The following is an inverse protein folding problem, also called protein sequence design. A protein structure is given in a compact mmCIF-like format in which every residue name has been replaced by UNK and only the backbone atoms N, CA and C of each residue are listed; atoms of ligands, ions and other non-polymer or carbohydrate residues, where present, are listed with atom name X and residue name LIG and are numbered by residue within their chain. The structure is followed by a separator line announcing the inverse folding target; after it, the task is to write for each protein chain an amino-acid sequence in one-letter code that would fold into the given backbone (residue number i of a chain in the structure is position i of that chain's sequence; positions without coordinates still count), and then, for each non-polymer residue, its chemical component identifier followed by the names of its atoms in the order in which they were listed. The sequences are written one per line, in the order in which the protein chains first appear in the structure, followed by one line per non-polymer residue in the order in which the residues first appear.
data_IF_412729433693
#
_entry.id   IF_412729433693
#
_cell.length_a   1.000
_cell.length_b   1.000
_cell.length_c   1.000
_cell.angle_alpha   90.00
_cell.angle_beta   90.00
_cell.angle_gamma   90.00
#
_symmetry.space_group_name_H-M   'P 1'
#
loop_
_entity.id
_entity.type
_entity.pdbx_description
1 polymer ?
#
# COMPACT_ATOMS: atom_id res chain seq x y z
N UNK A 1 29.67 -38.24 27.38
CA UNK A 1 29.61 -36.87 27.36
C UNK A 1 30.67 -36.85 25.89
N UNK A 2 29.98 -36.66 24.79
CA UNK A 2 30.79 -36.23 23.94
C UNK A 2 31.10 -34.80 23.65
N UNK A 3 32.12 -34.00 23.59
CA UNK A 3 32.15 -32.32 23.46
C UNK A 3 32.03 -32.05 22.37
N UNK A 4 30.54 -31.85 21.81
CA UNK A 4 30.47 -31.20 20.50
C UNK A 4 30.57 -29.85 20.40
N UNK A 5 32.12 -29.68 19.95
CA UNK A 5 32.69 -28.34 19.39
C UNK A 5 31.53 -26.86 19.86
N UNK A 6 32.38 -26.50 20.70
CA UNK A 6 31.79 -24.78 20.86
C UNK A 6 32.16 -24.05 19.61
N UNK A 7 33.37 -24.36 19.23
CA UNK A 7 33.92 -23.58 18.03
C UNK A 7 33.24 -23.64 16.50
N UNK A 8 32.70 -24.45 16.60
CA UNK A 8 31.44 -24.61 15.23
C UNK A 8 30.18 -23.56 15.39
N UNK A 9 29.37 -24.08 16.36
CA UNK A 9 28.81 -23.22 17.10
C UNK A 9 28.56 -21.78 16.98
N UNK A 10 30.05 -21.18 17.71
CA UNK A 10 30.65 -20.00 17.66
C UNK A 10 30.55 -19.26 16.34
N UNK A 11 31.17 -19.78 15.16
CA UNK A 11 31.16 -19.96 13.82
C UNK A 11 29.92 -19.96 12.96
N UNK A 12 29.14 -20.62 13.41
CA UNK A 12 27.24 -20.77 12.91
C UNK A 12 26.87 -19.37 13.33
N UNK A 13 26.58 -18.91 15.01
CA UNK A 13 26.38 -17.92 15.27
C UNK A 13 27.05 -16.62 14.79
N UNK A 14 27.91 -16.80 14.58
CA UNK A 14 28.62 -15.38 13.65
C UNK A 14 28.41 -15.53 12.53
N UNK A 15 28.54 -16.52 11.87
CA UNK A 15 28.19 -16.09 10.34
C UNK A 15 26.61 -15.93 9.76
N UNK A 16 25.79 -16.41 11.34
CA UNK A 16 24.24 -16.04 11.14
C UNK A 16 24.04 -14.87 11.28
N UNK A 17 24.60 -14.11 12.55
CA UNK A 17 25.12 -12.05 12.45
C UNK A 17 25.71 -11.78 11.77
N UNK A 18 26.63 -12.29 11.08
CA UNK A 18 27.34 -11.26 10.04
C UNK A 18 26.41 -11.26 8.51
N UNK A 19 25.76 -12.66 8.28
CA UNK A 19 24.73 -12.42 7.37
C UNK A 19 23.29 -12.04 7.53
N UNK A 20 23.26 -11.38 9.14
CA UNK A 20 21.94 -10.82 9.34
C UNK A 20 22.09 -9.12 9.49
N UNK A 21 23.42 -9.19 9.28
CA UNK A 21 23.82 -7.21 9.72
C UNK A 21 23.91 -7.18 7.99
N UNK A 22 24.79 -8.41 6.88
CA UNK A 22 24.46 -7.89 5.36
C UNK A 22 23.14 -7.91 4.58
N UNK A 23 22.49 -8.92 5.65
CA UNK A 23 21.05 -8.40 4.93
C UNK A 23 20.02 -7.24 5.40
N UNK A 24 20.04 -6.43 6.85
CA UNK A 24 19.86 -5.17 7.26
C UNK A 24 20.46 -4.40 6.57
N UNK A 25 21.49 -4.39 5.75
CA UNK A 25 22.55 -3.15 5.42
C UNK A 25 21.84 -3.29 3.91
N UNK A 26 21.72 -4.79 3.15
CA UNK A 26 21.14 -4.38 1.90
C UNK A 26 19.86 -4.17 1.61
N UNK A 27 18.84 -4.54 2.34
CA UNK A 27 17.62 -4.27 2.99
C UNK A 27 17.70 -2.50 3.11
N UNK A 28 18.27 -1.50 3.93
CA UNK A 28 18.45 -0.20 3.95
C UNK A 28 18.40 0.19 2.93
N UNK A 29 19.75 0.03 2.46
CA UNK A 29 20.59 0.57 1.40
C UNK A 29 19.36 0.67 -0.02
N UNK A 30 18.31 -0.61 -0.12
CA UNK A 30 17.56 -0.75 -1.12
C UNK A 30 16.23 0.30 -0.72
N UNK A 31 16.03 0.12 0.68
CA UNK A 31 14.69 1.03 1.33
C UNK A 31 15.18 2.66 0.85
N UNK A 32 16.43 3.13 1.08
CA UNK A 32 16.74 4.22 0.63
C UNK A 32 16.74 5.08 -0.89
N UNK A 33 17.17 3.84 -1.26
CA UNK A 33 17.17 3.80 -2.63
C UNK A 33 15.74 4.23 -3.55
N UNK A 34 15.00 3.57 -2.71
CA UNK A 34 13.26 3.96 -3.22
C UNK A 34 12.67 4.50 -2.85
N UNK A 35 13.20 5.32 -2.11
CA UNK A 35 12.49 7.16 -1.14
C UNK A 35 12.91 7.92 -1.82
N UNK A 36 14.28 7.98 -1.87
CA UNK A 36 15.14 9.07 -2.64
C UNK A 36 15.00 8.78 -4.29
N UNK A 37 14.32 7.97 -4.69
CA UNK A 37 14.06 7.82 -6.45
C UNK A 37 12.86 8.82 -6.61
N UNK A 38 11.89 9.22 -5.16
CA UNK A 38 11.07 9.99 -5.80
C UNK A 38 11.14 11.35 -6.13
N UNK A 39 12.09 11.65 -4.87
CA UNK A 39 12.67 13.21 -4.84
C UNK A 39 13.13 13.53 -5.71
N UNK A 40 14.00 13.40 -6.88
CA UNK A 40 14.33 14.20 -8.09
C UNK A 40 13.80 14.96 -8.89
N UNK A 41 12.28 14.51 -8.99
CA UNK A 41 11.50 14.68 -10.15
C UNK A 41 10.03 14.73 -10.20
N UNK A 42 9.25 15.92 -10.60
CA UNK A 42 7.86 15.59 -10.61
C UNK A 42 7.37 15.24 -11.39
N UNK A 43 8.20 14.01 -12.32
CA UNK A 43 7.96 13.33 -13.68
C UNK A 43 7.67 12.01 -13.44
N UNK A 44 6.80 10.59 -12.98
CA UNK A 44 6.32 9.61 -13.64
C UNK A 44 7.16 8.71 -13.91
N UNK A 45 7.65 9.13 -14.98
CA UNK A 45 8.34 8.37 -15.52
C UNK A 45 9.78 7.81 -15.68
N UNK A 46 10.46 8.88 -14.78
CA UNK A 46 11.39 8.56 -14.01
C UNK A 46 11.71 8.08 -13.05
N UNK A 47 10.50 8.33 -11.86
CA UNK A 47 10.57 7.39 -10.70
C UNK A 47 10.35 5.90 -10.98
N UNK A 48 9.73 5.38 -11.98
CA UNK A 48 9.27 4.20 -12.74
C UNK A 48 10.64 3.53 -12.95
N UNK A 49 11.80 4.47 -13.82
CA UNK A 49 12.87 3.91 -14.64
C UNK A 49 13.92 3.12 -13.33
N UNK A 50 13.70 4.19 -12.30
CA UNK A 50 14.89 3.81 -10.94
C UNK A 50 15.07 2.11 -11.11
N UNK A 51 13.36 2.19 -10.22
CA UNK A 51 12.86 0.81 -9.91
C UNK A 51 12.66 -0.13 -10.49
N UNK A 52 12.53 0.01 -12.19
CA UNK A 52 12.52 -0.84 -13.26
C UNK A 52 14.22 -1.12 -13.45
N UNK A 53 15.44 -0.03 -13.59
CA UNK A 53 16.78 -0.71 -13.77
C UNK A 53 17.23 -1.57 -12.30
N UNK A 54 16.60 -1.00 -11.55
CA UNK A 54 17.36 -2.16 -9.83
C UNK A 54 16.41 -3.53 -10.31
N UNK A 55 15.02 -3.52 -10.45
CA UNK A 55 14.39 -4.87 -10.58
C UNK A 55 15.13 -6.07 -12.16
N UNK A 56 15.55 -5.32 -13.48
CA UNK A 56 16.19 -5.74 -14.37
C UNK A 56 17.13 -6.45 -14.37
N UNK A 57 18.21 -5.62 -13.56
CA UNK A 57 19.43 -6.58 -12.94
C UNK A 57 19.00 -7.63 -12.16
N UNK A 58 18.47 -8.05 -11.12
CA UNK A 58 17.83 -8.92 -10.52
C UNK A 58 17.09 -10.18 -10.75
N UNK A 59 16.04 -9.47 -12.00
CA UNK A 59 14.56 -10.57 -12.14
C UNK A 59 14.11 -10.02 -13.55
N UNK A 60 13.17 -10.92 -13.98
CA UNK A 60 12.69 -10.92 -15.43
C UNK A 60 11.48 -9.63 -14.69
N UNK A 61 11.52 -9.03 -16.11
CA UNK A 61 10.23 -7.93 -15.41
C UNK A 61 9.55 -7.49 -16.70
N UNK A 62 8.40 -7.80 -16.18
CA UNK A 62 7.02 -7.48 -17.55
C UNK A 62 6.00 -5.74 -17.16
N UNK A 63 6.21 -5.16 -18.60
CA UNK A 63 5.34 -4.42 -17.98
C UNK A 63 3.73 -4.15 -18.36
N UNK A 64 3.29 -3.61 -18.18
CA UNK A 64 2.07 -3.14 -18.81
C UNK A 64 0.87 -1.88 -18.54
N UNK A 65 0.80 -1.40 -19.98
CA UNK A 65 0.65 0.05 -19.51
C UNK A 65 -1.04 0.07 -19.78
N UNK A 66 -1.39 1.13 -18.99
CA UNK A 66 -2.81 1.16 -18.21
C UNK A 66 -3.93 1.86 -19.14
N UNK A 67 -3.10 3.64 -19.35
CA UNK A 67 -3.85 4.17 -20.37
C UNK A 67 -2.95 5.10 -21.09
N UNK A 68 -3.06 5.42 -22.40
CA UNK A 68 -2.76 6.77 -23.41
C UNK A 68 -1.11 7.51 -22.33
N UNK A 69 0.02 6.37 -22.64
CA UNK A 69 1.24 7.23 -22.41
C UNK A 69 1.62 6.39 -20.85
N UNK A 70 0.64 5.80 -19.75
CA UNK A 70 0.87 4.97 -18.77
C UNK A 70 1.18 4.05 -18.75
N UNK A 71 2.42 3.36 -18.75
CA UNK A 71 2.41 2.20 -18.55
C UNK A 71 2.65 1.29 -16.84
N UNK A 72 2.57 0.54 -16.54
CA UNK A 72 2.37 -0.21 -15.08
C UNK A 72 3.90 -0.18 -14.66
N UNK A 73 4.04 0.99 -14.55
CA UNK A 73 5.37 1.40 -13.72
C UNK A 73 4.66 2.96 -12.71
N UNK A 74 4.78 2.85 -11.76
CA UNK A 74 4.38 4.22 -11.49
C UNK A 74 3.87 5.61 -11.78
N UNK A 75 3.23 6.18 -11.11
CA UNK A 75 2.13 8.03 -10.93
C UNK A 75 1.79 8.20 -9.82
N UNK A 76 1.50 9.31 -9.18
CA UNK A 76 0.43 9.62 -8.26
C UNK A 76 -0.08 10.72 -8.57
N UNK A 77 -1.13 11.10 -8.36
CA UNK A 77 -1.82 12.56 -8.16
C UNK A 77 -2.24 12.59 -7.01
N UNK A 78 -1.80 13.57 -5.89
CA UNK A 78 -2.52 14.04 -4.56
C UNK A 78 -2.03 15.21 -4.90
N UNK A 79 -3.88 16.03 -5.12
CA UNK A 79 -3.73 17.06 -5.06
C UNK A 79 -2.96 18.04 -3.53
N UNK A 80 -2.19 19.08 -3.79
CA UNK A 80 -1.97 19.89 -3.13
C UNK A 80 -1.70 19.64 -1.90
N UNK A 81 0.08 19.13 -1.15
CA UNK A 81 0.60 19.58 -0.11
C UNK A 81 2.33 19.73 -0.23
N UNK A 82 2.85 20.97 -0.13
CA UNK A 82 4.06 20.92 -0.40
C UNK A 82 4.92 20.29 0.98
N UNK A 83 4.92 19.20 1.01
CA UNK A 83 6.43 18.60 1.79
C UNK A 83 7.34 17.23 1.85
N UNK A 84 8.45 17.59 0.80
CA UNK A 84 8.97 16.58 -0.01
C UNK A 84 9.58 16.39 1.88
N UNK A 85 9.53 15.20 2.26
CA UNK A 85 10.30 14.74 3.74
C UNK A 85 11.38 14.26 3.18
N UNK A 86 12.49 14.69 3.54
CA UNK A 86 13.84 13.68 3.04
C UNK A 86 13.91 12.81 3.71
N UNK A 87 14.80 11.35 3.14
CA UNK A 87 15.15 10.51 3.57
C UNK A 87 15.84 10.66 5.28
N UNK A 88 15.94 10.59 6.26
CA UNK A 88 16.30 10.28 7.49
C UNK A 88 16.52 9.48 8.60
N UNK A 89 17.89 8.76 9.20
CA UNK A 89 17.84 7.99 9.71
C UNK A 89 18.41 8.48 11.16
N UNK A 90 17.03 7.94 12.34
CA UNK A 90 17.62 8.53 13.89
C UNK A 90 17.40 7.53 14.67
N UNK A 91 17.85 6.90 15.31
CA UNK A 91 18.58 5.50 15.73
C UNK A 91 17.98 4.15 15.15
N UNK A 92 16.45 3.63 15.48
CA UNK A 92 15.70 2.84 15.08
C UNK A 92 14.52 3.23 13.91
N UNK A 93 14.97 4.49 13.93
CA UNK A 93 13.63 4.74 12.91
C UNK A 93 13.81 5.74 11.84
N UNK A 94 12.99 5.19 11.06
CA UNK A 94 13.41 6.02 9.42
C UNK A 94 12.18 6.88 9.00
N UNK A 95 13.02 8.05 8.81
CA UNK A 95 12.24 9.56 8.37
C UNK A 95 12.20 9.23 6.93
N UNK A 96 11.01 9.81 6.48
CA UNK A 96 11.16 10.29 4.96
C UNK A 96 9.64 10.15 4.44
N UNK A 97 8.68 10.57 2.86
CA UNK A 97 7.90 10.23 2.27
C UNK A 97 7.65 9.02 1.91
N UNK A 98 6.85 7.84 2.09
CA UNK A 98 6.94 6.71 1.36
C UNK A 98 7.36 5.79 2.62
N UNK A 99 8.37 6.28 3.33
CA UNK A 99 9.10 5.14 4.15
C UNK A 99 8.81 3.89 4.46
N UNK A 100 7.60 3.74 4.72
CA UNK A 100 6.27 3.00 5.32
C UNK A 100 5.37 2.53 4.34
N UNK A 101 4.02 3.62 4.10
CA UNK A 101 3.53 3.41 2.87
C UNK A 101 4.01 3.72 1.66
N UNK A 102 3.97 3.41 0.62
CA UNK A 102 4.51 1.69 0.17
C UNK A 102 5.88 1.44 -0.24
N UNK A 103 6.81 1.93 0.17
CA UNK A 103 8.24 1.63 -0.07
C UNK A 103 8.84 1.14 1.20
N UNK A 104 8.67 0.93 2.47
CA UNK A 104 9.04 -0.11 3.50
C UNK A 104 8.64 -1.51 2.87
N UNK A 105 7.35 -1.73 2.71
CA UNK A 105 6.98 -2.96 2.20
C UNK A 105 7.78 -3.26 0.84
N UNK A 106 7.68 -2.37 -0.14
CA UNK A 106 8.20 -2.85 -1.05
C UNK A 106 9.72 -3.58 -1.63
N UNK A 107 10.70 -2.69 -0.47
CA UNK A 107 11.84 -3.30 0.30
C UNK A 107 11.87 -4.14 0.77
N UNK A 108 10.98 -5.06 1.55
CA UNK A 108 10.79 -5.89 2.57
C UNK A 108 10.48 -7.39 1.75
N UNK A 109 9.58 -7.08 0.49
CA UNK A 109 9.33 -8.07 -0.50
C UNK A 109 10.04 -8.33 -1.16
N UNK A 110 10.97 -7.20 -1.50
CA UNK A 110 12.06 -7.46 -3.01
C UNK A 110 13.61 -8.33 -2.06
N UNK A 111 13.73 -8.09 -0.78
CA UNK A 111 14.94 -8.44 0.02
C UNK A 111 14.34 -9.95 0.21
N UNK A 112 12.99 -10.45 0.79
CA UNK A 112 12.44 -11.76 1.09
C UNK A 112 13.23 -12.77 0.43
N UNK A 113 12.17 -12.21 -1.23
CA UNK A 113 12.38 -12.60 -2.46
C UNK A 113 13.60 -12.79 -2.97
N UNK A 114 14.84 -12.14 -3.18
CA UNK A 114 15.79 -12.27 -3.25
C UNK A 114 16.63 -12.74 -1.85
N UNK A 115 16.39 -13.28 -0.81
CA UNK A 115 16.68 -14.35 0.20
C UNK A 115 16.50 -15.56 -0.14
N UNK A 116 15.37 -15.83 -0.79
CA UNK A 116 14.65 -17.54 -0.79
C UNK A 116 15.18 -17.50 -2.44
N UNK A 117 15.54 -16.88 -3.26
CA UNK A 117 16.31 -17.34 -4.54
C UNK A 117 17.79 -17.39 -3.96
N UNK A 118 18.79 -17.01 -3.11
CA UNK A 118 20.06 -17.00 -2.51
C UNK A 118 19.90 -18.28 -1.78
N UNK A 119 19.11 -18.74 -1.06
CA UNK A 119 19.02 -19.74 -0.24
C UNK A 119 18.92 -20.98 -1.25
N UNK A 120 17.98 -21.12 -2.75
CA UNK A 120 17.78 -21.56 -3.44
C UNK A 120 16.39 -22.61 -3.15
N UNK A 121 15.31 -22.10 -2.89
CA UNK A 121 14.31 -22.18 -1.39
C UNK A 121 13.06 -22.45 -2.71
N UNK A 122 13.48 -21.47 -3.19
CA UNK A 122 12.52 -21.45 -4.79
C UNK A 122 13.30 -21.00 -5.78
N UNK A 123 11.99 -21.72 -7.13
CA UNK A 123 12.49 -21.60 -8.17
C UNK A 123 11.64 -20.72 -9.14
N UNK A 124 12.37 -20.60 -10.66
CA UNK A 124 11.65 -19.66 -11.60
C UNK A 124 10.30 -19.70 -11.64
N UNK A 125 9.48 -18.70 -11.44
CA UNK A 125 8.00 -18.98 -12.10
C UNK A 125 7.21 -19.42 -10.74
N UNK A 126 7.94 -19.52 -9.44
CA UNK A 126 6.97 -19.54 -7.94
C UNK A 126 6.82 -18.37 -7.61
N UNK A 127 7.47 -17.11 -7.77
CA UNK A 127 6.73 -16.19 -7.11
C UNK A 127 6.80 -15.54 -7.71
N UNK A 128 5.67 -14.08 -8.07
CA UNK A 128 5.50 -13.01 -8.98
C UNK A 128 5.60 -11.44 -7.83
N UNK A 129 6.10 -10.70 -7.98
CA UNK A 129 5.91 -9.46 -7.54
C UNK A 129 5.49 -8.76 -8.48
N UNK A 130 4.29 -8.09 -7.78
CA UNK A 130 3.70 -7.74 -8.64
C UNK A 130 2.97 -5.83 -7.55
N UNK A 131 3.93 -4.84 -8.50
CA UNK A 131 3.99 -3.18 -7.56
C UNK A 131 3.24 -2.73 -8.31
N UNK A 132 2.14 -2.40 -7.87
CA UNK A 132 0.82 -1.27 -8.76
C UNK A 132 1.16 0.15 -8.24
N UNK A 133 0.57 0.87 -9.67
CA UNK A 133 0.80 2.39 -9.11
C UNK A 133 -1.03 3.10 -8.84
N UNK A 134 -0.63 4.09 -8.24
CA UNK A 134 -1.71 5.16 -7.81
C UNK A 134 -3.05 4.29 -7.24
N UNK A 135 -2.45 3.15 -6.05
CA UNK A 135 -3.25 2.49 -5.58
C UNK A 135 -4.45 3.49 -4.64
N UNK A 136 -4.18 4.86 -4.33
CA UNK A 136 -4.97 5.64 -3.63
C UNK A 136 -5.95 6.44 -4.79
N UNK A 137 -6.07 6.24 -5.89
CA UNK A 137 -6.74 6.78 -6.74
C UNK A 137 -8.06 5.93 -7.28
N UNK A 138 -8.40 5.25 -6.53
CA UNK A 138 -9.54 4.23 -6.48
C UNK A 138 -9.51 3.08 -7.09
N UNK A 139 -7.87 2.54 -6.91
CA UNK A 139 -7.95 0.98 -7.57
C UNK A 139 -7.79 0.77 -9.34
N UNK A 140 -7.84 1.52 -9.80
CA UNK A 140 -7.68 1.48 -11.20
C UNK A 140 -6.78 0.61 -11.88
N UNK A 141 -5.41 0.95 -11.38
CA UNK A 141 -4.42 -0.02 -12.08
C UNK A 141 -4.19 -1.74 -11.72
N UNK A 142 -4.61 -1.34 -9.92
CA UNK A 142 -5.04 -3.06 -10.00
C UNK A 142 -6.06 -3.66 -10.38
N UNK A 143 -7.03 -3.03 -11.14
CA UNK A 143 -7.83 -3.20 -12.02
C UNK A 143 -7.26 -3.78 -13.62
N UNK A 144 -6.21 -3.09 -14.03
CA UNK A 144 -5.70 -3.10 -15.14
C UNK A 144 -5.05 -4.19 -14.80
N UNK A 145 -4.45 -4.85 -13.52
CA UNK A 145 -3.59 -5.87 -13.40
C UNK A 145 -4.46 -7.04 -13.50
N UNK A 146 -5.31 -7.18 -13.79
CA UNK A 146 -6.52 -8.44 -14.31
C UNK A 146 -6.10 -8.60 -15.48
N UNK A 147 -5.75 -7.48 -16.27
CA UNK A 147 -5.53 -7.99 -17.83
C UNK A 147 -4.09 -8.66 -18.09
N UNK A 148 -3.33 -9.24 -17.05
CA UNK A 148 -2.71 -10.07 -17.07
C UNK A 148 -3.01 -11.73 -16.96
N UNK A 149 -3.92 -11.90 -16.61
CA UNK A 149 -4.75 -13.21 -16.39
C UNK A 149 -3.81 -14.19 -15.99
N UNK A 150 -2.98 -13.41 -14.82
CA UNK A 150 -2.59 -14.73 -14.07
C UNK A 150 -3.15 -15.41 -13.17
N UNK A 151 -2.47 -16.58 -12.72
CA UNK A 151 -3.14 -17.89 -11.86
C UNK A 151 -2.16 -17.77 -10.67
N UNK A 152 -2.71 -17.87 -9.29
CA UNK A 152 -2.00 -17.89 -8.01
C UNK A 152 -2.82 -18.79 -7.52
N UNK A 153 -1.54 -20.27 -6.34
CA UNK A 153 -2.49 -20.06 -5.28
C UNK A 153 -2.73 -19.01 -3.70
N UNK A 154 -1.99 -18.53 -3.90
CA UNK A 154 -2.01 -17.23 -2.97
C UNK A 154 -1.50 -16.20 -3.07
N UNK A 155 -2.13 -14.85 -2.65
CA UNK A 155 -1.83 -13.40 -2.43
C UNK A 155 -1.05 -12.88 -1.29
N UNK A 156 0.04 -12.06 -0.91
CA UNK A 156 0.54 -11.46 -0.33
C UNK A 156 -0.03 -10.07 -0.43
N UNK A 157 -0.61 -9.08 0.54
CA UNK A 157 -0.65 -8.23 0.24
C UNK A 157 -0.02 -7.32 1.36
N UNK A 158 1.03 -6.41 1.07
CA UNK A 158 1.93 -5.91 1.85
C UNK A 158 1.20 -4.45 2.44
N UNK A 159 0.47 -3.79 3.67
CA UNK A 159 0.44 -3.23 4.09
C UNK A 159 0.43 -3.11 5.26
N UNK A 160 0.46 -1.54 5.71
CA UNK A 160 0.63 -1.53 7.32
C UNK A 160 -0.18 -2.05 8.04
N UNK A 161 0.48 -3.38 8.77
CA UNK A 161 -0.92 -4.10 9.79
C UNK A 161 -0.07 -3.84 10.94
N UNK A 162 1.18 -3.16 10.99
CA UNK A 162 1.95 -3.74 12.58
C UNK A 162 2.24 -4.82 12.71
N UNK A 163 2.50 -5.42 11.43
CA UNK A 163 3.04 -6.93 11.13
C UNK A 163 1.98 -8.23 11.96
N UNK A 164 0.80 -7.61 11.72
CA UNK A 164 -0.40 -8.49 11.99
C UNK A 164 -0.64 -8.78 11.04
N UNK A 165 -1.20 -10.46 10.83
CA UNK A 165 -1.46 -10.99 9.74
C UNK A 165 -3.38 -10.61 9.57
N UNK A 166 -3.52 -9.84 8.26
CA UNK A 166 -4.98 -9.59 8.21
C UNK A 166 -5.60 -10.17 7.03
N UNK A 167 -6.53 -11.15 7.60
CA UNK A 167 -6.88 -12.13 6.84
C UNK A 167 -8.16 -11.65 5.28
N UNK A 168 -8.60 -10.55 5.92
CA UNK A 168 -9.61 -10.29 5.23
C UNK A 168 -9.88 -8.12 5.35
N UNK A 169 -10.44 -7.46 5.07
CA UNK A 169 -10.43 -6.13 4.61
C UNK A 169 -12.03 -6.12 3.95
N UNK A 170 -12.71 -5.21 5.05
CA UNK A 170 -14.07 -4.94 4.67
C UNK A 170 -14.63 -4.09 3.24
N UNK A 171 -15.30 -4.86 2.73
CA UNK A 171 -16.03 -3.79 1.30
C UNK A 171 -16.20 -1.97 1.77
N UNK A 172 -16.10 -1.31 1.05
CA UNK A 172 -16.43 0.08 1.00
C UNK A 172 -17.24 0.09 -0.01
N UNK A 173 -18.41 0.67 0.53
CA UNK A 173 -20.02 1.17 -0.32
C UNK A 173 -19.73 2.71 0.17
N UNK A 174 -19.90 3.34 -0.92
CA UNK A 174 -20.12 4.93 -1.48
C UNK A 174 -21.26 5.42 -2.24
N UNK A 175 -22.63 6.06 -1.56
CA UNK A 175 -23.44 6.34 -2.03
C UNK A 175 -23.74 8.12 -1.68
N UNK A 176 -24.66 8.75 -3.18
CA UNK A 176 -24.82 9.91 -2.77
C UNK A 176 -26.21 9.99 -2.71
N UNK A 177 -27.01 10.38 -1.25
CA UNK A 177 -28.27 10.82 -1.21
C UNK A 177 -28.53 12.12 -1.57
N UNK A 178 -30.06 12.18 -2.14
CA UNK A 178 -30.12 13.80 -2.63
C UNK A 178 -31.50 13.53 -1.44
N UNK A 179 -31.77 14.61 -1.03
CA UNK A 179 -33.23 15.08 -0.95
C UNK A 179 -33.64 16.01 -1.74
N UNK A 180 -35.05 16.40 -2.16
CA UNK A 180 -35.78 17.64 -2.17
C UNK A 180 -36.32 18.09 -1.50
N UNK A 181 -36.44 19.43 -1.06
CA UNK A 181 -36.98 20.52 -0.46
C UNK A 181 -38.09 20.94 -0.72
N UNK A 182 -39.18 22.04 -0.32
CA UNK A 182 -39.83 22.73 -1.01
C UNK A 182 -39.41 24.06 0.06
N UNK A 183 -39.24 24.99 -1.11
CA UNK A 183 -38.66 26.64 0.34
C UNK A 183 -39.83 27.25 0.48
N UNK A 184 -39.15 27.78 2.43
CA UNK A 184 -40.63 28.37 2.34
C UNK A 184 -39.72 29.43 3.89
N UNK A 185 -40.54 30.54 4.30
CA UNK A 185 -40.40 31.02 5.01
C UNK A 185 -39.94 30.72 6.24
N UNK A 186 -39.11 30.79 7.33
CA UNK A 186 -38.60 29.43 8.42
C UNK A 186 -40.45 30.41 9.42
N UNK A 187 -40.39 31.47 9.62
CA UNK A 187 -41.72 31.22 10.63
C UNK A 187 -42.95 30.76 9.71
N UNK A 188 -43.37 30.20 8.80
CA UNK A 188 -44.69 29.17 8.47
C UNK A 188 -44.18 27.86 7.82
N UNK A 189 -43.23 27.08 8.79
CA UNK A 189 -42.81 25.56 8.08
C UNK A 189 -43.79 24.91 7.60
N UNK A 190 -45.34 25.14 7.91
CA UNK A 190 -46.38 24.56 7.35
C UNK A 190 -46.40 24.62 5.46
N UNK A 191 -45.62 25.55 5.11
CA UNK A 191 -45.76 25.79 3.68
C UNK A 191 -44.44 25.49 2.72
N UNK A 192 -43.50 24.59 3.59
CA UNK A 192 -42.30 24.54 3.42
C UNK A 192 -42.14 23.00 3.19
N UNK A 193 -41.19 22.36 2.84
CA UNK A 193 -40.76 20.83 2.90
C UNK A 193 -38.75 21.14 3.42
N UNK A 194 -38.56 20.67 4.50
CA UNK A 194 -36.78 20.86 4.74
C UNK A 194 -36.35 20.06 4.63
N UNK A 195 -35.22 19.60 3.20
CA UNK A 195 -34.62 18.37 3.00
C UNK A 195 -33.57 17.98 4.24
N UNK A 196 -33.25 18.81 4.81
CA UNK A 196 -32.25 18.65 5.96
C UNK A 196 -32.79 17.42 6.70
N UNK A 197 -34.21 17.53 7.22
CA UNK A 197 -34.72 16.57 7.70
C UNK A 197 -35.00 15.03 7.10
N UNK A 198 -35.10 15.20 6.10
CA UNK A 198 -35.33 13.97 5.17
C UNK A 198 -34.11 13.37 5.57
N UNK A 199 -32.43 13.98 4.88
CA UNK A 199 -31.46 13.85 5.16
C UNK A 199 -31.23 13.08 6.90
N UNK A 200 -31.48 13.82 7.78
CA UNK A 200 -31.31 13.27 9.73
C UNK A 200 -31.87 12.15 9.37
N UNK A 201 -32.90 12.12 9.22
CA UNK A 201 -33.81 10.78 8.99
C UNK A 201 -33.58 9.86 8.58
N UNK A 202 -32.77 9.51 7.24
CA UNK A 202 -32.62 8.92 6.18
C UNK A 202 -31.37 8.55 7.28
N UNK A 203 -29.79 9.38 8.01
CA UNK A 203 -29.04 9.12 8.37
C UNK A 203 -29.04 8.28 9.62
N UNK A 204 -30.40 8.67 10.57
CA UNK A 204 -30.70 7.97 11.45
C UNK A 204 -31.25 6.36 11.16
N UNK A 205 -31.58 5.73 10.55
CA UNK A 205 -31.72 4.57 9.82
C UNK A 205 -30.70 3.94 9.50
N UNK A 206 -29.54 4.55 8.82
CA UNK A 206 -28.17 3.78 8.40
C UNK A 206 -27.46 3.61 9.56
N UNK A 207 -27.32 4.57 10.52
CA UNK A 207 -26.57 4.20 12.11
C UNK A 207 -27.32 2.73 12.40
N UNK A 208 -27.99 2.16 12.30
CA UNK A 208 -29.06 0.98 12.62
C UNK A 208 -28.47 -0.09 12.83
N UNK A 209 -27.14 -0.13 11.34
CA UNK A 209 -26.81 -1.57 10.95
C UNK A 209 -26.02 -2.48 11.96
N UNK A 210 -25.99 -3.85 12.20
CA UNK A 210 -25.84 -4.70 12.53
C UNK A 210 -23.78 -4.96 12.30
N UNK A 211 -23.14 -5.13 13.49
CA UNK A 211 -21.65 -5.33 13.24
C UNK A 211 -21.69 -6.66 12.34
N UNK A 212 -20.69 -6.64 11.57
CA UNK A 212 -20.18 -8.16 11.04
C UNK A 212 -19.94 -8.83 12.09
N UNK A 213 -19.72 -10.18 12.36
CA UNK A 213 -19.46 -10.84 13.76
C UNK A 213 -17.66 -11.34 13.44
N UNK A 214 -17.19 -10.93 12.21
CA UNK A 214 -15.59 -11.18 12.28
C UNK A 214 -14.82 -9.83 12.33
N UNK A 215 -15.72 -8.67 11.95
CA UNK A 215 -14.62 -7.65 11.69
C UNK A 215 -14.96 -6.29 12.91
N UNK A 216 -13.96 -5.24 12.84
CA UNK A 216 -14.98 -4.58 13.86
C UNK A 216 -16.03 -3.85 13.53
N UNK A 217 -16.46 -3.00 13.97
CA UNK A 217 -17.80 -2.33 13.76
C UNK A 217 -17.25 -1.60 12.66
N UNK A 218 -18.13 -1.12 11.77
CA UNK A 218 -18.21 0.26 10.41
C UNK A 218 -18.16 1.19 10.93
N UNK A 219 -17.07 1.61 10.48
CA UNK A 219 -17.08 3.26 10.66
C UNK A 219 -17.85 4.17 9.96
N UNK A 220 -19.19 4.80 9.60
CA UNK A 220 -19.90 6.05 8.82
C UNK A 220 -18.41 7.04 8.67
N UNK A 221 -17.93 7.10 7.59
CA UNK A 221 -17.61 8.41 7.64
C UNK A 221 -18.10 9.58 6.46
N UNK A 222 -18.46 10.81 6.75
CA UNK A 222 -19.40 11.94 6.02
C UNK A 222 -18.32 12.56 5.46
N UNK A 223 -17.95 12.65 4.08
CA UNK A 223 -17.77 13.69 3.54
C UNK A 223 -18.50 15.33 2.97
N UNK A 224 -18.29 16.33 3.71
CA UNK A 224 -18.92 17.36 2.86
C UNK A 224 -18.43 17.47 1.30
N UNK A 225 -19.83 17.05 0.51
CA UNK A 225 -19.19 17.28 -0.77
C UNK A 225 -19.02 19.60 -0.92
N UNK A 226 -18.01 19.48 -1.43
CA UNK A 226 -17.25 20.56 -1.91
C UNK A 226 -18.07 20.84 -3.40
N UNK A 227 -19.07 22.30 -3.28
CA UNK A 227 -19.67 23.10 -4.44
C UNK A 227 -19.22 23.96 -5.06
#
# INVERSE_FOLDING_TARGET
MKVLKTAALTCALLGSAAQAVAYTEAFISLHKTLVEADSATNSEALKTQALKTYLRTNFTVELQTVKRDIQNVFTYPSNSLPLYIPYSCDGNKIWGRGTSDAKGNAAAQITAVKSLIKSSDIVKGEIFLLFVVSEKSGGNSIKAANGFNLTWESVVFSKLTENSLVRAYKGVLGFKITADGVAGHSGYPEYGRRAIDLLVRALEKDCQTRPHPHLSPTQATHRRGDY
#
